data_IF_321274329696
#
_entry.id   IF_321274329696
#
_cell.length_a   1.000
_cell.length_b   1.000
_cell.length_c   1.000
_cell.angle_alpha   90.00
_cell.angle_beta   90.00
_cell.angle_gamma   90.00
#
_symmetry.space_group_name_H-M   'P 1'
#
loop_
_entity.id
_entity.type
_entity.pdbx_description
1 polymer ?
#
# COMPACT_ATOMS: atom_id res chain seq x y z
N UNK A 1 -21.06 7.97 -5.46
CA UNK A 1 -20.07 9.22 -4.69
C UNK A 1 -19.10 8.23 -4.88
N UNK A 2 -18.37 8.67 -6.10
CA UNK A 2 -16.84 8.00 -6.90
C UNK A 2 -15.80 8.50 -5.64
N UNK A 3 -15.65 7.51 -4.80
CA UNK A 3 -14.56 7.52 -4.05
C UNK A 3 -12.78 7.82 -5.08
N UNK A 4 -12.47 8.72 -4.61
CA UNK A 4 -11.79 9.54 -6.04
C UNK A 4 -10.48 8.56 -4.84
N UNK A 5 -10.02 7.33 -5.86
CA UNK A 5 -8.76 6.74 -4.88
C UNK A 5 -7.76 7.69 -5.77
N UNK A 6 -7.34 8.62 -4.85
CA UNK A 6 -6.14 9.08 -4.43
C UNK A 6 -4.85 7.73 -4.33
N UNK A 7 -4.81 7.36 -5.49
CA UNK A 7 -3.53 6.27 -5.40
C UNK A 7 -2.21 6.88 -5.09
N UNK A 8 -1.84 6.75 -3.70
CA UNK A 8 -0.67 7.42 -3.50
C UNK A 8 0.33 7.40 -4.76
N UNK A 9 0.35 8.19 -4.87
CA UNK A 9 1.31 8.46 -6.51
C UNK A 9 3.16 8.15 -5.86
N UNK A 10 3.07 6.78 -5.89
CA UNK A 10 4.28 6.06 -5.46
C UNK A 10 5.17 6.60 -6.79
N UNK A 11 6.46 6.97 -6.60
CA UNK A 11 7.31 7.62 -7.14
C UNK A 11 6.93 7.45 -8.43
N UNK A 12 7.26 8.74 -9.39
CA UNK A 12 6.94 8.57 -10.92
C UNK A 12 7.59 7.82 -11.39
N UNK A 13 9.09 7.88 -10.77
CA UNK A 13 10.46 6.61 -10.89
C UNK A 13 10.20 5.33 -10.70
N UNK A 14 9.18 5.00 -9.94
CA UNK A 14 9.70 3.97 -9.87
C UNK A 14 8.02 3.42 -10.77
N UNK A 15 6.69 4.10 -10.95
CA UNK A 15 6.11 3.86 -11.55
C UNK A 15 6.86 3.83 -13.49
N UNK A 16 7.53 4.22 -13.84
CA UNK A 16 8.40 4.73 -15.09
C UNK A 16 8.94 3.01 -15.14
N UNK A 17 9.73 2.83 -14.20
CA UNK A 17 10.28 1.52 -14.17
C UNK A 17 9.66 0.01 -14.59
N UNK A 18 8.49 0.25 -13.98
CA UNK A 18 7.21 -1.24 -14.32
C UNK A 18 7.13 -0.88 -15.10
N UNK A 19 6.65 0.11 -15.83
CA UNK A 19 5.58 0.49 -17.29
C UNK A 19 7.49 0.28 -18.05
N UNK A 20 8.46 0.51 -18.12
CA UNK A 20 9.63 0.15 -18.92
C UNK A 20 10.05 -0.84 -19.08
N UNK A 21 9.99 -1.53 -17.75
CA UNK A 21 9.67 -3.41 -17.87
C UNK A 21 9.16 -3.77 -18.85
N UNK A 22 7.90 -3.10 -18.98
CA UNK A 22 6.82 -3.97 -19.91
C UNK A 22 7.25 -3.77 -21.09
N UNK A 23 7.80 -2.40 -21.91
CA UNK A 23 8.50 -2.69 -23.20
C UNK A 23 9.19 -2.53 -23.42
N UNK A 24 10.00 -2.99 -22.43
CA UNK A 24 11.26 -3.96 -22.86
C UNK A 24 11.41 -5.76 -23.11
N UNK A 25 10.12 -5.92 -22.25
CA UNK A 25 9.91 -7.42 -22.52
C UNK A 25 10.25 -8.40 -23.93
N UNK A 26 11.27 -9.03 -24.02
CA UNK A 26 10.89 -9.34 -25.63
C UNK A 26 10.40 -10.82 -25.95
N UNK A 27 9.98 -11.30 -24.71
CA UNK A 27 9.49 -12.93 -24.41
C UNK A 27 7.88 -12.67 -23.98
N UNK A 28 7.13 -13.66 -23.47
CA UNK A 28 6.08 -13.50 -23.15
C UNK A 28 5.91 -13.96 -21.48
N UNK A 29 7.44 -14.94 -21.15
CA UNK A 29 7.29 -15.11 -19.91
C UNK A 29 8.00 -13.93 -19.42
N UNK A 30 8.63 -13.18 -19.96
CA UNK A 30 9.17 -11.59 -19.54
C UNK A 30 8.03 -10.57 -19.27
N UNK A 31 7.18 -10.73 -20.28
CA UNK A 31 5.82 -9.73 -20.32
C UNK A 31 5.17 -10.26 -19.09
N UNK A 32 4.84 -11.32 -18.94
CA UNK A 32 4.35 -11.81 -17.71
C UNK A 32 4.95 -11.27 -16.02
N UNK A 33 6.26 -11.63 -16.36
CA UNK A 33 6.62 -11.24 -15.14
C UNK A 33 6.56 -9.41 -14.76
N UNK A 34 6.40 -8.74 -16.24
CA UNK A 34 6.95 -7.00 -15.81
C UNK A 34 4.99 -6.85 -15.51
N UNK A 35 4.26 -7.49 -15.86
CA UNK A 35 2.60 -6.99 -15.63
C UNK A 35 2.52 -7.65 -14.23
N UNK A 36 3.20 -8.78 -13.48
CA UNK A 36 3.38 -9.14 -11.96
C UNK A 36 3.90 -8.22 -11.06
N UNK A 37 4.75 -7.66 -11.53
CA UNK A 37 5.40 -6.67 -10.73
C UNK A 37 4.58 -5.02 -10.77
N UNK A 38 4.23 -5.16 -12.31
CA UNK A 38 3.12 -3.89 -11.69
C UNK A 38 1.84 -4.04 -10.98
N UNK A 39 1.35 -4.89 -10.93
CA UNK A 39 0.48 -5.23 -10.11
C UNK A 39 0.71 -5.68 -8.76
N UNK A 40 1.63 -6.29 -8.04
CA UNK A 40 2.39 -5.56 -7.11
C UNK A 40 2.52 -4.80 -6.39
N UNK A 41 3.24 -3.94 -7.42
CA UNK A 41 3.07 -2.03 -7.05
C UNK A 41 1.72 -1.73 -6.86
N UNK A 42 1.05 -1.83 -7.24
CA UNK A 42 -0.02 -1.50 -7.64
C UNK A 42 -1.01 -2.03 -6.16
N UNK A 43 -0.73 -3.35 -6.09
CA UNK A 43 -1.47 -3.87 -5.01
C UNK A 43 -0.74 -3.24 -3.33
N UNK A 44 0.64 -3.04 -3.83
CA UNK A 44 1.21 -2.33 -2.54
C UNK A 44 0.71 -0.70 -2.18
N UNK A 45 0.58 -0.37 -3.62
CA UNK A 45 0.59 1.51 -3.50
C UNK A 45 -1.35 1.30 -2.76
N UNK A 46 -1.85 0.64 -3.28
CA UNK A 46 -3.49 0.42 -2.79
C UNK A 46 -3.69 0.18 -0.92
N UNK A 47 -2.67 -1.18 -0.84
CA UNK A 47 -2.85 -1.25 0.73
C UNK A 47 -2.10 -0.25 1.47
N UNK A 48 -1.15 0.60 1.14
CA UNK A 48 -0.58 1.68 2.00
C UNK A 48 -1.53 2.87 1.70
N UNK A 49 -2.42 3.09 0.67
CA UNK A 49 -3.23 4.37 0.70
C UNK A 49 -4.59 3.98 1.65
N UNK A 50 -5.05 2.61 1.54
CA UNK A 50 -6.31 2.10 2.28
C UNK A 50 -5.96 2.51 3.80
N UNK A 51 -4.43 1.84 4.34
CA UNK A 51 -4.26 1.74 6.00
C UNK A 51 -3.78 3.69 6.27
N UNK A 52 -3.06 4.05 5.39
CA UNK A 52 -3.53 6.06 5.79
C UNK A 52 -4.95 6.55 5.86
N UNK A 53 -5.52 5.98 5.02
CA UNK A 53 -7.17 6.43 5.25
C UNK A 53 -7.51 6.13 6.44
N UNK A 54 -7.58 4.97 6.53
CA UNK A 54 -8.12 4.27 8.25
C UNK A 54 -7.78 5.05 9.10
N UNK A 55 -6.29 5.27 9.19
CA UNK A 55 -5.24 5.63 10.35
C UNK A 55 -5.82 7.23 10.35
N UNK A 56 -6.16 7.82 9.44
CA UNK A 56 -6.51 9.21 9.44
C UNK A 56 -7.91 9.27 9.79
N UNK A 57 -8.55 8.53 9.86
CA UNK A 57 -9.87 8.03 10.70
C UNK A 57 -10.41 7.63 11.85
N UNK A 58 -9.46 7.15 12.33
CA UNK A 58 -9.03 6.68 13.60
C UNK A 58 -7.99 7.94 14.31
N UNK A 59 -7.70 8.81 13.85
CA UNK A 59 -7.24 10.24 14.71
C UNK A 59 -8.52 11.52 15.04
N UNK A 60 -9.73 11.06 14.16
CA UNK A 60 -10.36 11.75 14.67
C UNK A 60 -11.37 11.23 15.41
N UNK A 61 -11.56 9.78 15.67
CA UNK A 61 -12.19 9.79 16.76
C UNK A 61 -11.42 9.97 18.49
N UNK A 62 -12.23 9.92 19.30
CA UNK A 62 -11.96 10.16 20.58
C UNK A 62 -11.35 8.86 21.02
N UNK A 63 -9.79 9.20 21.42
CA UNK A 63 -8.82 7.82 22.29
C UNK A 63 -9.44 7.07 23.27
N UNK A 64 -9.62 6.01 23.03
CA UNK A 64 -10.01 5.28 23.75
C UNK A 64 -9.29 5.49 25.05
N UNK A 65 -9.73 4.88 26.50
CA UNK A 65 -8.88 5.25 27.75
C UNK A 65 -8.45 3.28 27.55
N UNK A 66 -6.90 3.32 28.34
CA UNK A 66 -6.88 1.80 28.80
C UNK A 66 -7.83 0.75 29.75
N UNK A 67 -8.30 0.24 29.60
CA UNK A 67 -8.94 -0.66 30.08
C UNK A 67 -8.39 -1.78 31.62
N UNK A 68 -7.28 -1.30 31.49
CA UNK A 68 -6.54 -1.96 32.99
C UNK A 68 -5.96 -0.80 33.70
N UNK A 69 -5.66 0.23 32.90
CA UNK A 69 -4.90 1.80 33.66
C UNK A 69 -5.83 2.92 33.45
N UNK A 70 -6.78 3.13 32.78
CA UNK A 70 -7.20 4.14 32.69
C UNK A 70 -6.40 5.36 31.72
N UNK A 71 -5.55 4.86 31.23
CA UNK A 71 -4.65 6.25 30.39
C UNK A 71 -5.14 6.09 28.93
N UNK A 72 -4.96 7.26 28.97
CA UNK A 72 -5.26 7.61 27.40
C UNK A 72 -4.16 6.42 26.09
N UNK A 73 -4.89 6.02 25.10
CA UNK A 73 -4.09 5.12 24.22
C UNK A 73 -3.74 5.86 23.39
N UNK A 74 -1.99 5.99 23.00
CA UNK A 74 -1.40 6.03 21.39
C UNK A 74 -0.94 5.31 20.76
N UNK A 75 -0.97 5.90 19.46
CA UNK A 75 -0.59 5.56 18.43
C UNK A 75 1.15 5.15 18.60
N UNK A 76 1.51 4.65 18.53
CA UNK A 76 3.01 4.15 18.45
C UNK A 76 3.76 4.60 16.87
N UNK A 77 3.21 5.31 16.38
CA UNK A 77 4.10 5.32 15.11
C UNK A 77 3.79 4.14 13.99
N UNK A 78 4.04 4.26 12.89
CA UNK A 78 3.70 3.04 11.69
C UNK A 78 5.21 2.40 11.75
N UNK A 79 4.90 1.00 11.64
CA UNK A 79 5.62 -0.65 11.65
C UNK A 79 5.63 -0.51 10.44
N UNK A 80 7.10 -1.40 9.44
CA UNK A 80 6.84 -1.96 8.34
C UNK A 80 6.59 -3.49 8.83
N UNK A 81 5.95 -3.83 7.59
CA UNK A 81 5.06 -5.22 7.64
C UNK A 81 5.65 -6.04 6.62
N UNK A 82 5.37 -6.86 6.23
CA UNK A 82 5.54 -7.95 4.89
C UNK A 82 4.36 -8.60 5.19
N UNK A 83 3.21 -8.24 4.19
CA UNK A 83 1.77 -9.01 4.06
C UNK A 83 2.28 -10.56 3.20
N UNK A 84 1.61 -11.35 3.30
CA UNK A 84 1.63 -12.57 2.43
C UNK A 84 -0.11 -11.98 1.24
N UNK A 85 -0.17 -12.18 0.04
CA UNK A 85 -0.87 -12.01 -0.68
C UNK A 85 -1.21 -12.73 -1.76
N UNK A 86 -2.51 -12.91 -2.66
CA UNK A 86 -2.56 -13.31 -4.18
C UNK A 86 -1.60 -13.02 -4.64
N UNK A 87 -0.73 -11.79 -4.64
CA UNK A 87 0.22 -11.16 -5.68
C UNK A 87 1.55 -11.68 -5.21
N UNK A 88 1.63 -12.62 -3.98
CA UNK A 88 2.90 -13.12 -3.01
C UNK A 88 2.96 -11.73 -2.21
N UNK A 89 4.19 -11.81 -1.57
CA UNK A 89 4.73 -11.26 -0.62
C UNK A 89 5.06 -9.50 -0.82
N UNK A 90 4.53 -8.68 0.03
CA UNK A 90 4.54 -7.17 -0.37
C UNK A 90 4.90 -6.46 1.19
N UNK A 91 5.92 -5.89 0.98
CA UNK A 91 7.00 -5.10 1.82
C UNK A 91 7.10 -3.91 2.40
#
# INVERSE_FOLDING_TARGET
MVTKIELPVASLSEWEKQIGSLQQAETLSGMVFAVLGILRYLGKSLLEGELKRRNEAEQSTPKADCPQCGHRLESKGQVRRTLTTLLGKIA
#
